data_IF_160405301937
#
_entry.id   IF_160405301937
#
_cell.length_a   1.000
_cell.length_b   1.000
_cell.length_c   1.000
_cell.angle_alpha   90.00
_cell.angle_beta   90.00
_cell.angle_gamma   90.00
#
_symmetry.space_group_name_H-M   'P 1'
#
loop_
_entity.id
_entity.type
_entity.pdbx_description
1 polymer ?
#
# COMPACT_ATOMS: atom_id res chain seq x y z
N UNK A 1 25.48 52.56 10.11
CA UNK A 1 24.67 52.00 10.70
C UNK A 1 24.65 51.14 9.64
N UNK A 2 24.91 49.32 10.38
CA UNK A 2 24.95 48.31 9.43
C UNK A 2 23.52 47.89 9.00
N UNK A 3 22.57 48.09 8.19
CA UNK A 3 21.45 47.59 7.99
C UNK A 3 21.33 45.66 7.89
N UNK A 4 20.89 45.11 8.99
CA UNK A 4 20.56 43.60 9.05
C UNK A 4 19.76 43.45 8.13
N UNK A 5 20.15 42.65 6.84
CA UNK A 5 18.95 42.40 5.86
C UNK A 5 17.82 41.52 6.66
N UNK A 6 16.20 41.42 6.69
CA UNK A 6 15.84 40.81 7.20
C UNK A 6 15.85 39.08 6.52
N UNK A 7 16.04 37.73 7.43
CA UNK A 7 16.23 36.79 6.68
C UNK A 7 15.20 36.32 6.20
N UNK A 8 15.29 35.73 5.09
CA UNK A 8 14.47 35.35 4.35
C UNK A 8 13.99 33.63 5.15
N UNK A 9 12.56 33.63 5.10
CA UNK A 9 12.95 32.24 5.65
C UNK A 9 13.04 31.07 4.95
N UNK A 10 13.59 30.01 5.59
CA UNK A 10 13.70 28.84 4.78
C UNK A 10 12.55 28.17 3.84
N UNK A 11 12.73 27.54 2.70
CA UNK A 11 11.95 26.85 2.22
C UNK A 11 11.22 26.14 2.85
N UNK A 12 11.50 25.23 3.75
CA UNK A 12 10.82 24.47 4.99
C UNK A 12 10.23 24.93 5.88
N UNK A 13 10.31 26.68 6.19
CA UNK A 13 9.26 27.44 7.25
C UNK A 13 8.78 28.40 6.51
N UNK A 14 8.77 28.84 5.15
CA UNK A 14 7.86 29.24 4.25
C UNK A 14 7.04 27.88 3.45
N UNK A 15 7.20 26.74 3.38
CA UNK A 15 6.22 25.65 3.24
C UNK A 15 5.33 25.07 4.65
N UNK A 16 5.48 25.17 5.57
CA UNK A 16 4.95 25.10 6.74
C UNK A 16 3.84 26.74 7.12
N UNK A 17 4.45 27.26 6.66
CA UNK A 17 3.27 28.58 6.70
C UNK A 17 2.57 28.86 5.76
N UNK A 18 3.11 28.28 4.68
CA UNK A 18 1.82 28.19 3.39
C UNK A 18 0.50 27.27 3.56
N UNK A 19 1.14 26.19 3.92
CA UNK A 19 0.09 24.71 3.95
C UNK A 19 -0.64 25.04 5.23
N UNK A 20 -0.03 25.92 6.25
CA UNK A 20 -1.21 26.42 7.38
C UNK A 20 -2.62 27.49 7.08
N UNK A 21 -1.61 28.06 6.04
CA UNK A 21 -2.62 29.41 5.47
C UNK A 21 -3.80 28.83 4.73
N UNK A 22 -3.68 27.14 4.04
CA UNK A 22 -4.35 26.70 3.29
C UNK A 22 -5.36 25.70 3.79
N UNK A 23 -4.90 25.57 5.34
CA UNK A 23 -5.99 24.31 5.77
C UNK A 23 -5.54 23.13 5.10
N UNK A 24 -4.35 22.98 4.40
CA UNK A 24 -3.48 21.72 3.98
C UNK A 24 -2.37 21.24 5.12
N UNK A 25 -2.72 20.07 5.46
CA UNK A 25 -2.03 19.12 6.39
C UNK A 25 -0.88 18.57 5.31
N UNK A 26 0.13 18.93 5.29
CA UNK A 26 0.93 17.68 4.76
C UNK A 26 1.78 17.30 5.24
N UNK A 27 1.23 15.47 5.72
CA UNK A 27 1.65 14.66 6.60
C UNK A 27 3.58 14.31 6.20
N UNK A 28 4.17 14.68 5.17
CA UNK A 28 5.37 14.23 5.05
C UNK A 28 5.87 15.88 4.49
N UNK A 29 6.25 16.61 5.11
CA UNK A 29 6.79 18.06 4.78
C UNK A 29 8.00 18.02 3.81
N UNK A 30 9.00 17.56 4.61
CA UNK A 30 10.16 16.96 4.19
C UNK A 30 10.21 16.16 2.90
N UNK A 31 9.18 15.32 2.13
CA UNK A 31 9.12 15.00 1.04
C UNK A 31 8.81 16.57 -0.26
N UNK A 32 8.25 17.51 0.19
CA UNK A 32 7.96 18.70 -0.97
C UNK A 32 9.18 19.08 -1.27
N UNK A 33 10.00 18.80 -2.41
CA UNK A 33 10.70 19.90 -3.63
C UNK A 33 10.12 20.89 -3.80
N UNK A 34 9.06 21.26 -3.92
CA UNK A 34 8.87 22.65 -4.62
C UNK A 34 7.75 23.03 -4.15
N UNK A 35 7.22 24.12 -4.28
CA UNK A 35 5.63 24.68 -4.13
C UNK A 35 5.62 25.56 -4.78
N UNK A 36 4.68 26.11 -5.68
CA UNK A 36 4.62 27.30 -6.42
C UNK A 36 2.87 28.07 -6.44
N UNK A 37 2.41 29.47 -6.42
CA UNK A 37 1.13 29.90 -6.41
C UNK A 37 1.37 30.21 -7.90
N UNK A 38 0.31 29.69 -8.53
CA UNK A 38 -0.14 29.76 -9.85
C UNK A 38 -1.58 30.65 -10.16
N UNK A 39 -2.59 31.50 -10.84
CA UNK A 39 -3.26 32.16 -10.95
C UNK A 39 -4.71 31.25 -10.16
N UNK A 40 -4.61 30.06 -10.85
CA UNK A 40 -5.92 29.37 -9.97
C UNK A 40 -5.61 28.66 -8.73
N UNK A 41 -4.39 28.41 -8.55
CA UNK A 41 -4.10 27.67 -7.28
C UNK A 41 -2.89 27.08 -7.12
N UNK A 42 -2.48 25.94 -6.60
CA UNK A 42 -1.29 25.96 -5.95
C UNK A 42 -0.48 24.87 -6.58
N UNK A 43 0.56 24.72 -6.74
CA UNK A 43 1.19 23.52 -7.60
C UNK A 43 2.27 22.70 -6.51
N UNK A 44 2.41 21.83 -6.25
CA UNK A 44 3.52 21.03 -4.78
C UNK A 44 3.85 19.94 -5.57
N UNK A 45 5.47 20.05 -5.81
CA UNK A 45 6.45 18.99 -6.14
C UNK A 45 6.68 17.86 -5.11
N UNK A 46 6.46 16.55 -5.39
CA UNK A 46 6.49 15.60 -4.32
C UNK A 46 7.40 14.58 -4.35
N UNK A 47 8.30 14.30 -3.80
CA UNK A 47 9.19 12.99 -4.29
C UNK A 47 8.26 11.55 -4.52
N UNK A 48 8.46 11.00 -5.63
CA UNK A 48 7.66 9.87 -5.48
C UNK A 48 7.44 8.65 -4.35
N UNK A 49 8.05 9.06 -3.81
CA UNK A 49 7.35 7.97 -2.35
C UNK A 49 6.55 8.92 -1.51
N UNK A 50 6.89 10.13 -1.39
CA UNK A 50 5.57 10.90 -0.30
C UNK A 50 3.85 10.34 -1.52
N UNK A 51 4.03 10.81 -2.43
CA UNK A 51 2.79 9.90 -3.58
C UNK A 51 1.99 9.08 -3.10
N UNK A 52 3.09 7.23 -2.98
CA UNK A 52 2.86 6.31 -2.93
C UNK A 52 2.16 6.53 -1.12
N UNK A 53 2.89 6.90 -0.10
CA UNK A 53 2.10 7.50 1.12
C UNK A 53 0.76 8.37 1.41
N UNK A 54 0.49 9.12 0.16
CA UNK A 54 -1.09 9.53 0.57
C UNK A 54 -1.86 8.88 -0.61
N UNK A 55 -1.80 7.55 -0.98
CA UNK A 55 -2.59 6.85 -1.34
C UNK A 55 -2.42 5.59 -0.98
N UNK A 56 -1.82 5.21 0.20
CA UNK A 56 -1.98 4.15 0.85
C UNK A 56 -2.62 4.51 2.35
N UNK A 57 -2.72 5.70 3.10
CA UNK A 57 -3.39 6.45 4.16
C UNK A 57 -2.46 7.03 5.31
N UNK A 58 -3.02 7.35 6.61
CA UNK A 58 -2.20 7.27 7.25
C UNK A 58 -1.10 5.72 8.53
N UNK A 59 -1.60 4.74 7.68
CA UNK A 59 -1.06 3.34 8.23
C UNK A 59 -0.09 2.65 7.40
N UNK A 60 -0.53 3.40 6.08
CA UNK A 60 0.50 2.73 4.79
C UNK A 60 -0.22 1.84 4.20
N UNK A 61 -1.43 1.52 4.44
CA UNK A 61 -2.18 -0.07 4.01
C UNK A 61 -3.26 0.66 2.44
N UNK A 62 -2.52 0.38 1.61
CA UNK A 62 -3.51 0.70 0.48
C UNK A 62 -5.26 0.30 -0.19
N UNK A 63 -6.22 0.69 -0.44
CA UNK A 63 -7.04 0.25 -0.97
C UNK A 63 -8.86 1.71 -0.51
N UNK A 64 -9.74 1.21 -0.34
CA UNK A 64 -10.80 1.83 0.00
C UNK A 64 -10.78 2.82 1.05
N UNK A 65 -10.83 4.21 1.00
CA UNK A 65 -10.82 4.94 2.42
C UNK A 65 -11.83 4.38 3.46
N UNK A 66 -12.72 4.23 3.17
CA UNK A 66 -13.49 3.50 4.60
C UNK A 66 -13.85 2.12 4.40
N UNK A 67 -12.86 1.70 3.69
CA UNK A 67 -12.87 -0.40 4.06
C UNK A 67 -12.40 -0.66 5.19
N UNK A 68 -12.72 -1.55 5.53
CA UNK A 68 -11.69 -2.55 6.76
C UNK A 68 -10.62 -3.25 6.52
N UNK A 69 -9.69 -3.11 7.01
CA UNK A 69 -8.34 -3.89 6.83
C UNK A 69 -8.37 -5.45 6.80
N UNK A 70 -7.42 -5.91 5.55
CA UNK A 70 -7.87 -7.79 5.17
C UNK A 70 -6.62 -8.08 4.72
N UNK A 71 -6.07 -9.40 4.60
CA UNK A 71 -4.95 -9.90 4.54
C UNK A 71 -5.35 -10.67 2.71
N UNK A 72 -4.38 -9.69 2.67
CA UNK A 72 -4.21 -10.41 0.55
C UNK A 72 -3.80 -12.05 0.85
N UNK A 73 -3.24 -12.59 1.34
CA UNK A 73 -2.85 -14.11 1.25
C UNK A 73 -3.24 -14.12 2.86
N UNK A 74 -4.61 -15.18 3.10
CA UNK A 74 -5.15 -15.44 4.40
C UNK A 74 -3.95 -15.90 5.30
N UNK A 75 -4.39 -15.39 6.59
CA UNK A 75 -3.44 -16.50 7.63
C UNK A 75 -4.47 -17.47 8.40
N UNK A 76 -5.90 -17.49 8.04
CA UNK A 76 -7.23 -18.01 8.94
C UNK A 76 -7.73 -19.21 7.74
N UNK A 77 -6.88 -20.14 7.15
CA UNK A 77 -7.48 -21.42 6.99
C UNK A 77 -5.89 -22.45 6.79
N UNK A 78 -5.85 -22.56 8.22
CA UNK A 78 -4.90 -23.59 8.55
C UNK A 78 -4.85 -24.97 8.19
N UNK A 79 -6.23 -25.60 8.49
CA UNK A 79 -6.66 -26.55 8.15
C UNK A 79 -7.80 -27.55 7.52
N UNK A 80 -8.29 -26.41 6.70
CA UNK A 80 -9.98 -27.21 6.11
C UNK A 80 -9.40 -26.66 4.39
N UNK A 81 -9.76 -27.83 4.32
CA UNK A 81 -9.34 -27.87 2.69
C UNK A 81 -10.86 -27.97 1.84
N UNK A 82 -12.02 -27.76 2.34
CA UNK A 82 -13.23 -27.33 1.48
C UNK A 82 -13.40 -26.21 0.58
N UNK A 83 -12.38 -24.81 0.96
CA UNK A 83 -12.32 -24.29 -0.76
C UNK A 83 -10.84 -24.35 -1.00
N UNK A 84 -10.10 -26.21 -1.35
CA UNK A 84 -9.24 -26.04 -2.02
C UNK A 84 -8.00 -25.48 -1.10
N UNK A 85 -8.24 -25.44 0.43
CA UNK A 85 -6.88 -25.07 1.26
C UNK A 85 -6.34 -26.46 1.35
N UNK A 86 -5.84 -26.34 2.99
CA UNK A 86 -5.55 -25.46 3.70
C UNK A 86 -4.39 -24.15 2.80
N UNK A 87 -4.64 -23.08 3.05
CA UNK A 87 -4.20 -21.91 2.20
C UNK A 87 -3.23 -21.39 2.98
N UNK A 88 -3.72 -21.28 4.64
CA UNK A 88 -2.58 -20.74 5.23
C UNK A 88 -0.82 -21.40 4.90
N UNK A 89 -0.90 -22.25 5.37
CA UNK A 89 0.55 -22.91 5.66
C UNK A 89 1.15 -22.89 4.04
N UNK A 90 0.60 -23.17 3.00
CA UNK A 90 1.07 -22.34 1.33
C UNK A 90 1.81 -21.04 1.29
N UNK A 91 0.75 -20.42 2.22
CA UNK A 91 1.56 -18.76 1.87
C UNK A 91 2.53 -18.82 3.08
N UNK A 92 2.17 -19.30 4.13
CA UNK A 92 3.39 -19.46 5.20
C UNK A 92 4.96 -20.04 4.30
N UNK A 93 4.61 -20.63 3.48
CA UNK A 93 6.22 -21.15 2.69
C UNK A 93 6.67 -20.16 2.16
N UNK A 94 5.86 -19.44 1.16
CA UNK A 94 6.38 -18.34 0.34
C UNK A 94 7.03 -17.46 1.17
N UNK A 95 6.18 -16.47 2.21
CA UNK A 95 6.43 -15.31 3.52
C UNK A 95 7.71 -15.98 3.89
N UNK A 96 7.75 -17.19 4.57
CA UNK A 96 9.00 -17.37 4.95
C UNK A 96 10.35 -17.63 3.66
N UNK A 97 10.25 -17.72 2.74
CA UNK A 97 11.44 -17.38 1.31
C UNK A 97 12.19 -16.26 1.54
N UNK A 98 11.07 -15.26 1.62
CA UNK A 98 10.78 -13.93 1.59
C UNK A 98 11.32 -13.20 2.98
N UNK A 99 11.37 -13.80 4.27
CA UNK A 99 11.84 -13.07 5.50
C UNK A 99 10.95 -12.29 5.66
N UNK A 100 9.56 -12.75 5.36
CA UNK A 100 8.41 -12.01 5.64
C UNK A 100 7.49 -12.17 6.53
N UNK A 101 6.51 -11.54 7.72
CA UNK A 101 5.10 -11.99 8.52
C UNK A 101 4.00 -12.60 7.42
N UNK A 102 3.17 -13.47 7.39
CA UNK A 102 2.39 -13.71 6.87
C UNK A 102 0.88 -12.82 7.41
N UNK A 103 1.08 -12.85 9.12
CA UNK A 103 0.46 -11.87 9.74
C UNK A 103 0.10 -10.33 9.74
N UNK A 104 1.80 -10.17 10.04
CA UNK A 104 2.24 -9.01 10.44
C UNK A 104 2.62 -7.69 9.74
N UNK A 105 3.22 -8.36 8.63
CA UNK A 105 3.38 -7.15 7.45
C UNK A 105 2.78 -6.93 6.57
N UNK A 106 2.32 -5.59 6.53
CA UNK A 106 1.40 -4.46 6.51
C UNK A 106 1.55 -4.85 4.90
N UNK A 107 2.48 -5.15 3.89
CA UNK A 107 2.64 -5.20 2.69
C UNK A 107 1.85 -6.60 2.21
N UNK A 108 1.34 -7.51 3.20
CA UNK A 108 0.26 -8.13 3.01
C UNK A 108 -1.25 -7.93 3.27
N UNK A 109 -1.66 -6.72 3.44
CA UNK A 109 -2.61 -6.14 4.04
C UNK A 109 -3.41 -4.70 2.82
N UNK A 110 -4.52 -4.99 2.80
CA UNK A 110 -5.27 -4.08 2.04
C UNK A 110 -6.28 -3.60 2.97
N UNK A 111 -7.03 -2.00 2.25
CA UNK A 111 -8.60 -1.84 2.67
C UNK A 111 -9.55 -2.10 1.73
N UNK A 112 -10.70 -3.29 2.07
CA UNK A 112 -11.39 -2.94 1.01
C UNK A 112 -12.92 -2.83 1.40
N UNK A 113 -13.78 -1.83 1.08
CA UNK A 113 -15.23 -1.92 1.11
C UNK A 113 -16.03 -2.85 1.00
N UNK A 114 -17.10 -3.56 2.00
CA UNK A 114 -18.23 -4.31 1.28
C UNK A 114 -17.62 -5.59 0.63
N UNK A 115 -16.73 -6.45 1.45
CA UNK A 115 -17.08 -7.66 1.60
C UNK A 115 -16.81 -8.10 3.13
N UNK A 116 -17.40 -9.30 3.46
CA UNK A 116 -17.70 -10.04 4.58
C UNK A 116 -17.85 -11.55 4.26
N UNK A 117 -16.85 -11.95 5.17
CA UNK A 117 -16.77 -13.87 4.96
C UNK A 117 -15.38 -14.22 4.56
N UNK A 118 -15.29 -15.51 4.38
CA UNK A 118 -13.81 -15.97 3.97
C UNK A 118 -13.95 -15.70 2.44
N UNK A 119 -12.33 -15.83 1.88
CA UNK A 119 -12.60 -15.29 0.60
C UNK A 119 -13.09 -16.93 -0.33
N UNK A 120 -13.40 -16.89 -1.66
CA UNK A 120 -13.91 -17.99 -2.02
C UNK A 120 -12.42 -18.22 -2.75
N UNK A 121 -12.49 -19.97 -3.13
CA UNK A 121 -11.62 -20.85 -3.82
C UNK A 121 -10.59 -20.37 -4.83
N UNK A 122 -11.56 -19.64 -5.69
CA UNK A 122 -10.98 -18.93 -6.88
C UNK A 122 -10.34 -17.78 -6.55
N UNK A 123 -10.61 -17.24 -5.37
CA UNK A 123 -9.57 -15.68 -4.76
C UNK A 123 -8.34 -16.50 -4.67
N UNK A 124 -8.07 -17.22 -3.97
CA UNK A 124 -7.29 -18.26 -3.17
C UNK A 124 -6.20 -18.84 -4.25
N UNK A 125 -6.99 -19.67 -5.03
CA UNK A 125 -6.06 -19.69 -6.44
C UNK A 125 -5.54 -18.60 -6.75
N UNK A 126 -5.92 -17.58 -7.63
CA UNK A 126 -5.50 -17.14 -8.15
C UNK A 126 -4.01 -15.96 -7.87
N UNK A 127 -4.62 -15.51 -6.36
CA UNK A 127 -3.31 -14.91 -5.26
C UNK A 127 -2.17 -16.47 -5.15
N UNK A 128 -2.60 -17.17 -4.92
CA UNK A 128 -1.22 -18.18 -4.78
C UNK A 128 -0.56 -18.29 -5.65
N UNK A 129 -0.97 -18.42 -7.03
CA UNK A 129 -0.54 -18.31 -8.06
C UNK A 129 0.28 -17.08 -8.53
N UNK A 130 -0.60 -16.42 -8.37
CA UNK A 130 0.73 -15.07 -8.76
C UNK A 130 1.41 -14.58 -7.78
N UNK A 131 1.65 -15.10 -6.07
CA UNK A 131 2.64 -14.70 -5.06
C UNK A 131 3.63 -15.71 -5.45
N UNK A 132 3.77 -17.32 -5.42
CA UNK A 132 4.58 -18.17 -6.58
C UNK A 132 5.01 -17.86 -7.21
N UNK A 133 4.35 -17.66 -8.56
CA UNK A 133 4.99 -17.38 -9.91
C UNK A 133 5.82 -16.00 -9.30
N UNK A 134 5.77 -14.97 -8.53
CA UNK A 134 6.99 -13.56 -8.63
C UNK A 134 7.62 -14.19 -7.74
N UNK A 135 8.04 -15.70 -6.86
CA UNK A 135 8.99 -15.89 -5.67
C UNK A 135 9.73 -16.85 -6.52
N UNK A 136 9.31 -17.32 -7.40
CA UNK A 136 9.91 -18.61 -8.40
C UNK A 136 11.13 -18.67 -8.59
N UNK A 137 11.80 -17.47 -9.08
CA UNK A 137 12.67 -17.24 -9.62
C UNK A 137 14.07 -16.70 -8.95
N UNK A 138 13.52 -16.39 -7.72
CA UNK A 138 14.37 -15.09 -6.33
C UNK A 138 15.17 -16.61 -5.99
N UNK A 139 16.41 -16.26 -5.42
CA UNK A 139 17.42 -16.75 -5.10
C UNK A 139 17.75 -16.76 -3.71
N UNK A 140 17.66 -15.26 -3.44
CA UNK A 140 18.22 -14.61 -1.99
C UNK A 140 16.69 -14.13 -0.86
N UNK A 141 17.04 -14.29 0.02
CA UNK A 141 15.62 -13.81 1.25
C UNK A 141 15.48 -11.89 0.67
N UNK A 142 16.06 -11.35 0.30
CA UNK A 142 16.22 -10.09 0.13
C UNK A 142 15.71 -9.84 -1.62
N UNK A 143 15.59 -10.75 -2.50
CA UNK A 143 15.47 -10.51 -3.37
C UNK A 143 13.76 -11.28 -3.98
N UNK A 144 13.63 -12.30 -2.78
CA UNK A 144 12.62 -12.97 -2.66
C UNK A 144 11.33 -11.76 -1.85
N UNK A 145 12.25 -10.85 -1.41
CA UNK A 145 10.98 -9.84 0.16
C UNK A 145 10.63 -8.96 -1.10
N UNK A 146 11.63 -8.77 -2.18
CA UNK A 146 11.28 -7.37 -3.37
C UNK A 146 10.03 -8.13 -3.89
N UNK A 147 10.68 -8.95 -4.80
CA UNK A 147 9.85 -9.44 -5.35
C UNK A 147 8.06 -10.08 -4.91
N UNK A 148 8.06 -10.52 -3.73
CA UNK A 148 6.71 -10.85 -3.03
C UNK A 148 5.81 -9.59 -2.81
N UNK A 149 6.73 -8.26 -2.47
CA UNK A 149 6.33 -7.20 -1.94
C UNK A 149 5.75 -6.25 -3.06
N UNK A 150 6.54 -6.85 -4.36
CA UNK A 150 5.81 -5.97 -5.67
C UNK A 150 4.31 -6.61 -6.18
N UNK A 151 4.93 -7.93 -5.77
CA UNK A 151 3.42 -8.41 -6.38
C UNK A 151 2.11 -8.48 -5.54
N UNK A 152 2.32 -7.88 -4.09
CA UNK A 152 1.14 -7.91 -3.02
C UNK A 152 0.68 -6.69 -4.24
N UNK A 153 1.62 -5.52 -3.95
CA UNK A 153 1.66 -3.93 -4.65
C UNK A 153 0.70 -4.19 -5.78
N UNK A 154 0.66 -5.19 -6.55
CA UNK A 154 0.03 -5.32 -7.61
C UNK A 154 -1.52 -5.77 -7.60
N UNK A 155 -1.51 -6.98 -7.17
CA UNK A 155 -2.40 -7.46 -6.34
C UNK A 155 -3.37 -6.59 -5.62
N UNK A 156 -2.95 -5.50 -4.54
CA UNK A 156 -3.24 -4.57 -3.98
C UNK A 156 -4.02 -3.55 -5.09
N UNK A 157 -3.36 -2.98 -5.99
CA UNK A 157 -4.08 -1.81 -6.63
C UNK A 157 -4.90 -2.47 -7.76
N UNK A 158 -5.03 -3.90 -8.04
CA UNK A 158 -6.05 -4.74 -8.48
C UNK A 158 -7.75 -5.00 -7.71
N UNK A 159 -6.77 -5.36 -6.47
CA UNK A 159 -8.02 -5.39 -5.36
C UNK A 159 -8.99 -4.00 -5.24
N UNK A 160 -8.35 -2.56 -5.47
CA UNK A 160 -8.28 -1.53 -4.95
C UNK A 160 -9.32 -1.11 -6.19
N UNK A 161 -9.33 -1.35 -7.42
CA UNK A 161 -9.88 -1.32 -8.57
C UNK A 161 -11.26 -1.95 -9.08
N UNK A 162 -12.41 -1.19 -8.73
CA UNK A 162 -13.65 -1.29 -9.18
C UNK A 162 -13.75 -2.02 -10.25
N UNK A 163 -14.62 -3.29 -10.65
CA UNK A 163 -14.45 -4.00 -11.56
C UNK A 163 -13.40 -4.75 -12.29
N UNK A 164 -12.44 -4.98 -11.54
CA UNK A 164 -11.36 -5.47 -11.89
C UNK A 164 -11.57 -6.96 -11.98
N UNK A 165 -10.67 -7.55 -12.68
CA UNK A 165 -10.77 -9.23 -12.38
C UNK A 165 -10.72 -9.84 -10.90
N UNK A 166 -9.65 -9.46 -10.10
CA UNK A 166 -9.51 -10.21 -8.86
C UNK A 166 -10.47 -9.53 -7.88
N UNK A 167 -10.93 -8.01 -8.07
CA UNK A 167 -12.38 -7.17 -7.10
C UNK A 167 -13.47 -8.42 -7.26
N UNK A 168 -13.55 -8.75 -8.30
CA UNK A 168 -15.18 -9.32 -8.28
C UNK A 168 -14.65 -10.86 -7.20
N UNK A 169 -13.61 -11.37 -7.70
CA UNK A 169 -13.61 -12.65 -7.06
C UNK A 169 -13.73 -12.19 -5.35
N UNK A 170 -13.93 -11.16 -4.65
CA UNK A 170 -14.27 -10.90 -3.63
C UNK A 170 -15.94 -10.42 -3.25
N UNK A 171 -16.22 -9.50 -4.04
CA UNK A 171 -17.67 -8.56 -3.65
C UNK A 171 -18.98 -8.85 -4.86
N UNK A 172 -19.00 -10.31 -5.41
CA UNK A 172 -19.66 -11.04 -6.37
C UNK A 172 -20.11 -12.36 -5.22
N UNK A 173 -21.57 -11.70 -4.46
CA UNK A 173 -22.43 -12.84 -4.47
C UNK A 173 -22.64 -13.92 -5.33
#
# INVERSE_FOLDING_TARGET
>A
MTSRLPLLPSITEASALSASRLGVRLAAIEQVSAVAVVEDGVVISLAPNAVAMVASGSDGIQGDPDGTVHHICTDKNPVSEAEGGPWTPRFEVIFEKAGMSLKNDRANQIRIRGHEGPHPAAYHREVFRRVRDATNTCTTVESCRQALTRELRRIARELSTRGSRLRRLLTED
#
